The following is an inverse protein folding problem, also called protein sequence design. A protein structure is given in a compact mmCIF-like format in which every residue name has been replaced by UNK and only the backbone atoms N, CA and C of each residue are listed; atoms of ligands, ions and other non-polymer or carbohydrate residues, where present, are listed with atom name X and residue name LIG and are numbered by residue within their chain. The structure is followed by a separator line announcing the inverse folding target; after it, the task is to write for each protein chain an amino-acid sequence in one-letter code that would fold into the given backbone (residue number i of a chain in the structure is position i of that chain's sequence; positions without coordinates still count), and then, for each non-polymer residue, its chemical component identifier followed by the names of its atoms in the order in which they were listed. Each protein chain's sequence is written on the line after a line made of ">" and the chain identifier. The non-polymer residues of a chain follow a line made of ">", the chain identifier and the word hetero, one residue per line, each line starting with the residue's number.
data_IF_026000270275
#
_entry.id   IF_026000270275
#
_cell.length_a   1.000
_cell.length_b   1.000
_cell.length_c   1.000
_cell.angle_alpha   90.00
_cell.angle_beta   90.00
_cell.angle_gamma   90.00
#
_symmetry.space_group_name_H-M   'P 1'
#
loop_
_entity.id
_entity.type
_entity.pdbx_description
1 polymer ?
#
# COMPACT_ATOMS: atom_id res chain seq x y z
N UNK A 1 13.35 -5.77 12.11
CA UNK A 1 13.54 -4.41 11.74
C UNK A 1 15.40 -4.04 11.59
N UNK A 2 16.09 -4.70 12.97
CA UNK A 2 17.63 -4.94 13.09
C UNK A 2 18.35 -5.12 12.24
N UNK A 3 18.40 -6.51 11.25
CA UNK A 3 19.35 -7.13 10.85
C UNK A 3 19.54 -6.24 9.71
N UNK A 4 20.46 -5.63 9.34
CA UNK A 4 20.89 -4.86 8.63
C UNK A 4 21.07 -5.49 6.93
N UNK A 5 21.17 -6.72 6.79
CA UNK A 5 21.32 -7.43 5.46
C UNK A 5 19.94 -7.36 4.63
N UNK A 6 18.70 -6.91 5.74
CA UNK A 6 17.41 -7.22 5.07
C UNK A 6 16.44 -5.57 4.96
N UNK A 7 16.59 -5.79 3.21
CA UNK A 7 16.72 -4.33 2.62
C UNK A 7 15.11 -4.13 2.15
N UNK A 8 14.27 -4.94 2.58
CA UNK A 8 12.75 -4.96 2.13
C UNK A 8 12.09 -5.84 2.91
N UNK A 9 11.12 -5.09 3.29
CA UNK A 9 9.36 -5.67 3.84
C UNK A 9 8.64 -5.99 3.61
N UNK A 10 7.78 -6.92 2.67
CA UNK A 10 6.84 -6.64 2.66
C UNK A 10 5.76 -7.81 2.66
N UNK A 11 4.15 -7.26 2.78
CA UNK A 11 3.18 -8.18 3.49
C UNK A 11 3.12 -8.94 2.56
N UNK A 12 2.61 -10.39 3.41
CA UNK A 12 2.19 -11.42 2.50
C UNK A 12 0.92 -11.07 2.23
N UNK A 13 -0.30 -10.74 2.38
CA UNK A 13 -1.46 -10.42 2.39
C UNK A 13 -1.89 -9.26 3.73
N UNK A 14 -2.87 -8.93 3.21
CA UNK A 14 -3.90 -7.54 4.35
C UNK A 14 -4.41 -8.94 5.21
N UNK A 15 -5.04 -8.08 6.32
CA UNK A 15 -5.52 -8.50 7.78
C UNK A 15 -6.46 -7.92 8.41
N UNK A 16 -6.77 -7.71 9.32
CA UNK A 16 -7.56 -7.23 9.82
C UNK A 16 -7.28 -6.61 11.33
N UNK A 17 -6.30 -7.10 11.98
CA UNK A 17 -5.56 -6.55 13.26
C UNK A 17 -4.18 -6.24 13.43
N UNK A 18 -3.66 -5.41 12.01
CA UNK A 18 -2.09 -4.81 11.92
C UNK A 18 -2.24 -4.20 12.92
N UNK A 19 -3.34 -3.44 13.52
CA UNK A 19 -3.44 -2.27 14.41
C UNK A 19 -3.09 -2.72 15.80
N UNK A 20 -2.94 -3.83 16.54
CA UNK A 20 -2.32 -4.35 17.31
C UNK A 20 -1.14 -4.54 17.71
N UNK A 21 -0.17 -4.80 16.98
CA UNK A 21 1.26 -4.68 16.67
C UNK A 21 1.92 -2.91 16.97
N UNK A 22 1.27 -2.38 16.44
CA UNK A 22 1.71 -1.04 16.54
C UNK A 22 2.35 -0.64 18.11
N UNK A 23 1.82 -1.10 19.10
CA UNK A 23 2.71 -0.56 20.50
C UNK A 23 4.10 -1.60 20.35
N UNK A 24 4.09 -2.79 19.63
CA UNK A 24 5.33 -3.34 19.61
C UNK A 24 6.34 -3.12 18.76
N UNK A 25 5.93 -2.24 18.18
CA UNK A 25 7.13 -1.79 16.57
C UNK A 25 8.36 -1.54 17.41
N UNK A 26 9.38 -1.82 17.14
CA UNK A 26 10.76 -0.81 17.43
C UNK A 26 11.06 0.27 16.51
N UNK A 27 10.34 1.44 16.38
CA UNK A 27 10.71 2.34 15.70
C UNK A 27 11.83 3.01 15.34
N UNK A 28 12.69 2.91 16.82
CA UNK A 28 14.24 3.21 16.73
C UNK A 28 14.93 2.38 15.92
N UNK A 29 14.51 1.04 16.23
CA UNK A 29 15.56 0.75 15.31
C UNK A 29 14.98 0.34 13.62
N UNK A 30 13.76 0.63 13.26
CA UNK A 30 13.75 1.29 12.20
C UNK A 30 13.82 2.50 11.40
N UNK A 31 14.06 3.22 12.66
CA UNK A 31 15.14 4.94 12.54
C UNK A 31 16.54 4.99 12.21
N UNK A 32 17.19 4.03 12.60
CA UNK A 32 18.56 3.69 12.69
C UNK A 32 19.22 2.85 11.47
N UNK A 33 18.05 1.76 11.09
CA UNK A 33 17.85 1.12 9.86
C UNK A 33 17.17 0.84 9.50
N UNK A 34 16.69 2.03 8.02
CA UNK A 34 15.70 2.36 7.41
C UNK A 34 15.25 1.03 6.61
N UNK A 35 14.30 0.87 5.83
CA UNK A 35 13.94 -0.54 5.10
C UNK A 35 13.08 0.04 4.16
N UNK A 36 12.44 -0.47 3.18
CA UNK A 36 11.57 -0.39 2.19
C UNK A 36 10.15 -1.55 3.07
N UNK A 37 9.45 -0.80 3.25
CA UNK A 37 8.27 -1.21 3.92
C UNK A 37 7.16 -1.02 2.92
N UNK A 38 6.08 -2.17 2.41
CA UNK A 38 5.62 -2.17 1.46
C UNK A 38 4.72 -3.42 1.63
N UNK A 39 3.12 -2.83 1.17
CA UNK A 39 1.63 -3.58 1.33
C UNK A 39 0.75 -2.89 0.88
N UNK A 40 -0.53 -3.50 1.52
CA UNK A 40 -1.57 -2.44 1.00
C UNK A 40 -2.85 -3.03 1.89
N UNK A 41 -4.26 -3.13 2.29
CA UNK A 41 -4.95 -2.67 3.01
C UNK A 41 -4.73 -2.67 4.68
N UNK A 42 -4.89 -3.85 5.34
CA UNK A 42 -4.59 -3.78 6.72
C UNK A 42 -3.43 -3.54 7.19
N UNK A 43 -2.50 -3.39 6.24
CA UNK A 43 -0.84 -2.95 6.23
C UNK A 43 -0.91 -1.77 6.13
N UNK A 44 -1.86 -0.73 5.90
CA UNK A 44 -1.82 0.23 6.18
C UNK A 44 -1.65 0.90 7.58
N UNK A 45 -2.17 0.37 9.06
CA UNK A 45 -1.69 0.25 10.24
C UNK A 45 -0.26 1.00 10.55
N UNK A 46 0.57 -0.42 10.21
CA UNK A 46 1.94 -0.60 9.87
C UNK A 46 2.72 0.27 9.04
N UNK A 47 2.30 0.72 8.05
CA UNK A 47 2.33 1.82 7.46
C UNK A 47 2.99 3.10 7.33
N UNK A 48 1.51 3.41 8.05
CA UNK A 48 1.04 5.05 8.27
C UNK A 48 2.18 5.09 10.34
N UNK A 49 2.43 3.99 10.78
CA UNK A 49 3.08 4.30 11.79
C UNK A 49 4.08 4.15 11.90
N UNK A 50 4.77 3.52 11.09
CA UNK A 50 6.14 4.10 10.95
C UNK A 50 6.55 4.97 10.29
N UNK A 51 5.74 5.43 9.44
CA UNK A 51 5.79 7.18 9.18
C UNK A 51 5.27 8.18 9.86
N UNK A 52 4.46 7.58 10.96
CA UNK A 52 3.91 8.95 11.89
C UNK A 52 5.47 8.86 13.06
N UNK A 53 6.05 7.55 13.55
CA UNK A 53 6.86 7.78 14.74
C UNK A 53 8.50 8.09 14.01
N UNK A 54 8.59 8.14 12.74
CA UNK A 54 10.35 8.26 12.57
C UNK A 54 9.85 9.13 10.96
N UNK A 55 9.00 9.55 10.61
CA UNK A 55 9.25 10.48 9.77
C UNK A 55 9.61 9.86 8.20
N UNK A 56 10.55 8.43 8.01
CA UNK A 56 10.53 7.44 7.00
C UNK A 56 9.41 7.05 6.11
N UNK A 57 8.96 7.44 5.00
CA UNK A 57 8.12 6.61 4.11
C UNK A 57 8.38 5.73 3.69
N UNK A 58 7.10 4.89 3.75
CA UNK A 58 6.55 3.77 3.56
C UNK A 58 6.08 3.34 1.37
N UNK A 59 5.93 2.71 1.61
CA UNK A 59 4.91 2.30 0.59
C UNK A 59 3.62 1.92 -0.06
N UNK A 60 2.87 2.21 0.04
CA UNK A 60 1.00 1.76 -0.25
C UNK A 60 1.64 0.75 -1.56
N UNK A 61 1.50 -0.32 -1.62
CA UNK A 61 1.37 -0.93 -2.99
C UNK A 61 1.45 -2.96 -2.77
N UNK A 62 1.88 -3.37 -3.86
CA UNK A 62 1.67 -4.83 -3.87
C UNK A 62 2.15 -5.13 -2.73
N UNK A 63 1.41 -6.19 -2.39
CA UNK A 63 1.31 -7.23 -1.58
C UNK A 63 1.95 -8.69 -2.15
N UNK A 64 2.43 -10.08 -1.62
CA UNK A 64 2.83 -10.71 -1.62
C UNK A 64 2.07 -12.16 -2.83
N UNK A 65 1.31 -12.67 -1.83
CA UNK A 65 0.37 -13.65 -2.21
C UNK A 65 -0.97 -13.02 -3.41
N UNK A 66 -1.16 -11.75 -2.95
CA UNK A 66 -2.43 -10.76 -3.75
C UNK A 66 -2.09 -10.75 -5.04
N UNK A 67 -0.90 -10.10 -5.35
CA UNK A 67 -0.44 -9.33 -6.25
C UNK A 67 1.14 -10.41 -7.03
N UNK A 68 1.50 -10.73 -6.49
CA UNK A 68 2.58 -11.58 -7.23
C UNK A 68 2.28 -13.00 -7.69
N UNK A 69 1.15 -13.00 -6.50
CA UNK A 69 0.81 -14.92 -6.96
C UNK A 69 -0.26 -14.78 -7.89
N UNK A 70 -0.69 -13.70 -8.69
CA UNK A 70 -1.56 -13.63 -9.51
C UNK A 70 -1.40 -13.95 -11.31
N UNK A 71 -2.52 -14.18 -11.91
CA UNK A 71 -1.86 -15.13 -13.35
C UNK A 71 -2.03 -13.72 -14.08
N UNK A 72 -1.70 -13.93 -15.45
CA UNK A 72 -1.14 -12.70 -16.16
C UNK A 72 -2.99 -12.42 -16.79
N UNK A 73 -2.88 -11.39 -16.90
CA UNK A 73 -1.53 -9.79 -17.19
C UNK A 73 -1.49 -9.42 -15.95
N UNK A 74 -2.45 -9.43 -14.68
CA UNK A 74 -2.26 -8.82 -13.48
C UNK A 74 -0.87 -9.22 -13.14
N UNK A 75 -0.59 -10.27 -12.56
CA UNK A 75 1.25 -10.63 -12.38
C UNK A 75 1.78 -9.92 -13.34
N UNK A 76 1.88 -10.09 -14.38
CA UNK A 76 2.78 -8.98 -15.19
C UNK A 76 2.85 -7.58 -14.83
N UNK A 77 1.96 -6.95 -15.25
CA UNK A 77 1.66 -5.71 -14.86
C UNK A 77 1.74 -5.38 -13.28
N UNK A 78 1.55 -5.88 -11.93
CA UNK A 78 2.50 -5.99 -10.54
C UNK A 78 3.95 -5.90 -10.88
N UNK A 79 4.39 -6.67 -11.57
CA UNK A 79 5.53 -6.91 -11.60
C UNK A 79 6.31 -5.37 -12.30
N UNK A 80 6.22 -5.15 -13.67
CA UNK A 80 6.35 -4.11 -14.02
C UNK A 80 6.64 -2.68 -13.40
N UNK A 81 5.34 -2.60 -12.90
CA UNK A 81 5.23 -1.27 -11.97
C UNK A 81 6.24 -1.64 -10.55
N UNK A 82 6.38 -2.62 -10.17
CA UNK A 82 7.40 -2.97 -9.20
C UNK A 82 8.96 -2.47 -9.82
N UNK A 83 9.11 -3.37 -10.58
CA UNK A 83 10.66 -3.18 -11.10
C UNK A 83 10.56 -1.51 -11.20
N UNK A 84 9.87 -0.69 -12.59
CA UNK A 84 10.39 0.24 -12.56
C UNK A 84 9.98 1.08 -11.09
N UNK A 85 9.62 1.35 -10.38
CA UNK A 85 9.22 2.05 -9.17
C UNK A 85 10.74 1.65 -8.33
N UNK A 86 11.24 0.67 -8.18
CA UNK A 86 12.68 0.56 -7.37
C UNK A 86 14.12 0.45 -8.29
N UNK A 87 13.96 0.40 -9.45
CA UNK A 87 15.15 -0.12 -10.10
C UNK A 87 15.32 1.80 -10.37
N UNK A 88 14.48 2.43 -10.26
CA UNK A 88 15.29 4.10 -10.98
C UNK A 88 14.66 5.25 -9.89
N UNK A 89 15.12 4.97 -8.32
CA UNK A 89 14.42 5.79 -7.68
C UNK A 89 15.07 7.16 -7.42
N UNK A 90 15.54 7.78 -8.74
CA UNK A 90 16.15 9.30 -8.59
C UNK A 90 15.02 9.88 -9.77
N UNK A 91 14.39 9.26 -10.57
CA UNK A 91 13.78 10.22 -11.53
C UNK A 91 12.06 10.04 -10.93
N UNK A 92 11.32 11.33 -10.92
CA UNK A 92 9.74 11.31 -11.56
C UNK A 92 9.31 10.10 -11.90
N UNK A 93 8.63 9.55 -10.98
CA UNK A 93 7.79 8.31 -11.53
C UNK A 93 6.36 8.66 -11.82
N UNK A 94 5.82 8.68 -13.32
CA UNK A 94 4.42 8.96 -13.56
C UNK A 94 3.79 7.45 -13.17
N UNK A 95 2.79 7.36 -12.18
CA UNK A 95 2.48 6.16 -12.03
C UNK A 95 1.16 5.86 -13.62
N UNK A 96 1.31 4.96 -14.00
CA UNK A 96 0.51 5.05 -15.28
C UNK A 96 -0.98 4.12 -15.04
N UNK A 97 -1.84 4.29 -15.52
CA UNK A 97 -3.40 3.55 -15.19
C UNK A 97 -3.08 2.32 -15.90
N UNK A 98 -3.40 1.01 -15.21
CA UNK A 98 -3.45 0.17 -14.98
C UNK A 98 -4.46 -0.35 -16.52
N UNK A 99 -4.63 -0.90 -17.39
CA UNK A 99 -5.43 -1.11 -18.88
C UNK A 99 -6.79 -2.12 -17.99
N UNK A 100 -6.32 -2.61 -17.37
CA UNK A 100 -7.71 -3.63 -16.83
C UNK A 100 -7.64 -3.72 -15.05
N UNK A 101 -8.77 -4.34 -14.53
CA UNK A 101 -8.78 -4.37 -12.86
C UNK A 101 -9.73 -5.11 -12.74
N UNK A 102 -9.99 -6.12 -11.63
CA UNK A 102 -10.49 -7.32 -11.21
C UNK A 102 -11.18 -6.93 -9.41
N UNK A 103 -12.22 -7.05 -9.42
CA UNK A 103 -12.87 -7.34 -7.86
C UNK A 103 -13.19 -8.44 -7.66
N UNK A 104 -12.86 -9.49 -8.40
CA UNK A 104 -12.80 -11.21 -8.53
C UNK A 104 -12.17 -12.00 -6.92
N UNK A 105 -12.84 -12.04 -6.07
CA UNK A 105 -11.64 -13.12 -5.35
C UNK A 105 -11.98 -14.46 -5.61
N UNK A 106 -10.81 -14.67 -5.62
CA UNK A 106 -10.59 -16.08 -5.56
C UNK A 106 -9.63 -16.83 -4.45
N UNK A 107 -10.00 -17.92 -4.68
CA UNK A 107 -9.40 -19.06 -3.70
C UNK A 107 -8.04 -19.28 -3.71
N UNK A 108 -6.85 -18.98 -3.03
CA UNK A 108 -5.72 -19.07 -2.88
C UNK A 108 -5.13 -20.20 -3.16
N UNK A 109 -6.15 -21.46 -1.77
CA UNK A 109 -6.06 -23.19 -1.91
C UNK A 109 -6.03 -23.75 -3.48
N UNK A 110 -7.31 -23.27 -3.69
CA UNK A 110 -7.41 -24.01 -5.04
C UNK A 110 -6.88 -23.07 -6.53
N UNK A 111 -6.86 -22.02 -6.50
CA UNK A 111 -6.27 -21.29 -7.59
C UNK A 111 -6.23 -22.14 -9.24
N UNK A 112 -7.21 -22.21 -9.42
CA UNK A 112 -7.60 -23.10 -10.76
C UNK A 112 -7.93 -22.65 -12.54
N UNK A 113 -7.96 -20.69 -12.03
CA UNK A 113 -8.17 -20.16 -13.39
C UNK A 113 -7.80 -18.49 -12.97
N UNK A 114 -7.93 -17.85 -14.04
CA UNK A 114 -7.72 -16.44 -14.46
C UNK A 114 -8.45 -15.93 -13.74
N UNK A 115 -8.43 -14.23 -13.20
CA UNK A 115 -9.82 -13.28 -12.76
C UNK A 115 -10.62 -12.94 -14.33
N UNK A 116 -11.88 -12.93 -13.89
CA UNK A 116 -12.17 -11.81 -14.92
C UNK A 116 -11.87 -10.09 -14.89
N UNK A 117 -11.84 -10.24 -16.49
CA UNK A 117 -10.65 -8.94 -16.24
C UNK A 117 -11.72 -7.99 -17.03
N UNK A 118 -11.46 -6.56 -16.46
CA UNK A 118 -12.42 -5.58 -16.86
C UNK A 118 -11.83 -4.41 -16.91
N UNK A 119 -12.23 -3.42 -18.18
CA UNK A 119 -11.45 -1.73 -18.76
C UNK A 119 -11.08 -1.05 -17.80
N UNK A 120 -10.33 -0.57 -17.35
CA UNK A 120 -9.98 0.28 -16.62
C UNK A 120 -10.45 1.70 -16.69
N UNK A 121 -10.71 2.85 -15.63
CA UNK A 121 -10.69 4.29 -15.97
C UNK A 121 -10.87 4.66 -14.80
N UNK A 122 -10.13 6.21 -14.84
CA UNK A 122 -9.83 7.20 -14.20
C UNK A 122 -11.15 8.12 -14.14
N UNK A 123 -11.54 8.49 -13.21
CA UNK A 123 -12.96 9.89 -13.30
C UNK A 123 -12.37 10.67 -12.24
N UNK A 124 -12.31 11.83 -13.11
CA UNK A 124 -11.91 13.16 -12.70
C UNK A 124 -13.69 13.59 -12.03
N UNK A 125 -13.43 13.64 -10.59
CA UNK A 125 -14.73 14.72 -9.88
C UNK A 125 -14.40 16.07 -10.06
N UNK A 126 -13.14 16.30 -9.79
CA UNK A 126 -12.72 17.80 -9.75
C UNK A 126 -11.53 17.81 -10.62
N UNK A 127 -11.46 18.70 -11.23
CA UNK A 127 -10.53 18.91 -12.17
C UNK A 127 -9.02 19.82 -11.43
N UNK A 128 -7.72 19.27 -11.02
CA UNK A 128 -6.68 20.18 -11.29
C UNK A 128 -5.18 19.60 -10.89
N UNK A 129 -3.74 20.28 -10.72
CA UNK A 129 -2.85 19.93 -10.22
C UNK A 129 -2.58 20.52 -9.04
N UNK A 130 -2.48 19.38 -7.98
CA UNK A 130 -1.54 19.51 -6.91
C UNK A 130 -0.26 18.54 -6.75
N UNK A 131 0.10 19.50 -5.58
CA UNK A 131 1.83 19.04 -5.16
C UNK A 131 1.32 19.07 -3.78
N UNK A 132 1.61 17.49 -3.23
CA UNK A 132 1.97 17.65 -1.56
C UNK A 132 2.31 16.45 -1.06
N UNK A 133 2.44 16.14 0.07
CA UNK A 133 2.97 14.61 0.44
C UNK A 133 1.41 13.90 0.49
N UNK A 134 1.97 12.72 0.25
CA UNK A 134 1.10 11.86 -0.20
C UNK A 134 1.06 10.79 1.34
N UNK A 135 -0.53 11.21 1.85
CA UNK A 135 -0.68 10.25 2.90
C UNK A 135 -1.91 9.39 2.70
N UNK A 136 -2.36 8.23 3.56
CA UNK A 136 -3.58 7.77 3.71
C UNK A 136 -3.26 5.80 3.62
N UNK A 137 -4.06 5.17 2.93
CA UNK A 137 -4.22 4.26 2.68
C UNK A 137 -5.86 3.45 3.01
N UNK A 138 -6.00 2.41 3.14
CA UNK A 138 -7.35 1.64 3.43
C UNK A 138 -7.79 2.58 4.69
N UNK A 139 -9.19 2.88 4.07
CA UNK A 139 -9.74 3.63 5.23
C UNK A 139 -10.74 2.81 6.25
N UNK A 140 -10.99 1.46 5.97
CA UNK A 140 -11.71 0.89 7.19
C UNK A 140 -10.31 0.67 8.32
N UNK A 141 -9.30 0.38 7.71
CA UNK A 141 -7.61 0.28 8.42
C UNK A 141 -7.19 1.69 9.14
N UNK A 142 -7.58 2.45 8.75
CA UNK A 142 -7.14 3.99 8.90
C UNK A 142 -8.64 4.40 10.11
N UNK A 143 -9.49 3.70 9.81
CA UNK A 143 -10.34 4.64 11.35
C UNK A 143 -10.30 3.82 12.35
N UNK A 144 -9.76 2.39 12.37
CA UNK A 144 -9.37 1.66 13.60
C UNK A 144 -8.33 2.05 14.76
N UNK A 145 -7.74 3.62 13.81
CA UNK A 145 -6.61 3.69 15.06
C UNK A 145 -6.31 5.26 14.97
N UNK A 146 -7.00 5.80 13.74
CA UNK A 146 -6.99 7.53 14.13
C UNK A 146 -7.25 8.08 15.16
N UNK A 147 -6.30 9.31 15.07
CA UNK A 147 -6.53 9.86 16.96
C UNK A 147 -5.85 9.11 17.60
N UNK A 148 -5.14 7.82 17.58
CA UNK A 148 -3.98 7.56 18.34
C UNK A 148 -2.64 8.19 17.93
N UNK A 149 -1.44 7.84 19.05
CA UNK A 149 0.11 8.37 18.50
C UNK A 149 0.41 7.59 17.36
N UNK A 150 -0.37 6.59 16.90
CA UNK A 150 0.19 5.72 15.54
C UNK A 150 -0.04 6.35 14.44
N UNK A 151 -1.31 7.14 14.15
CA UNK A 151 -1.65 7.77 13.33
C UNK A 151 -0.87 8.75 12.64
N UNK A 152 -0.53 8.73 11.30
CA UNK A 152 0.43 10.18 10.40
C UNK A 152 -0.72 11.37 10.79
N UNK A 153 -0.02 12.53 11.09
CA UNK A 153 -0.77 13.95 11.26
C UNK A 153 -1.18 14.33 9.89
N UNK A 154 -2.24 14.25 9.11
CA UNK A 154 -2.88 14.86 8.10
C UNK A 154 -2.64 16.33 8.26
N UNK A 155 -1.80 17.37 7.34
CA UNK A 155 -1.72 18.43 7.17
C UNK A 155 -2.31 19.32 6.26
N UNK A 156 -2.48 20.69 6.17
CA UNK A 156 -3.04 21.25 5.39
C UNK A 156 -1.58 21.45 3.97
N UNK A 157 -1.89 21.07 2.78
CA UNK A 157 -1.11 20.74 1.97
C UNK A 157 -1.16 19.16 1.23
N UNK A 158 -1.65 18.35 2.39
CA UNK A 158 -1.44 16.74 1.82
C UNK A 158 -2.11 16.35 1.06
N UNK A 159 -1.58 15.43 -0.02
CA UNK A 159 -2.24 14.02 -0.70
C UNK A 159 -2.86 13.12 0.01
N UNK A 160 -4.27 13.08 0.33
CA UNK A 160 -5.10 12.20 0.76
C UNK A 160 -5.43 11.08 0.26
N UNK A 161 -5.09 9.95 0.46
CA UNK A 161 -5.21 8.70 -0.57
C UNK A 161 -6.38 7.94 0.36
N UNK A 162 -7.34 7.46 0.01
CA UNK A 162 -8.45 6.68 0.21
C UNK A 162 -8.71 5.34 -0.50
N UNK A 163 -8.61 4.40 0.15
CA UNK A 163 -8.79 3.00 -1.07
C UNK A 163 -9.41 2.40 -0.03
N UNK A 164 -10.42 1.94 -0.38
CA UNK A 164 -11.48 0.97 0.22
C UNK A 164 -12.01 -0.51 -0.24
N UNK A 165 -12.01 -1.65 0.16
CA UNK A 165 -12.48 -3.06 -0.10
C UNK A 165 -13.44 -3.93 0.42
N UNK A 166 -14.50 -4.41 -0.56
CA UNK A 166 -15.69 -5.09 0.56
C UNK A 166 -16.48 -4.44 1.01
N UNK A 167 -16.55 -3.24 0.44
CA UNK A 167 -18.46 -2.30 1.34
C UNK A 167 -18.78 -1.84 -0.25
N UNK A 168 -20.20 -1.89 0.30
CA UNK A 168 -20.92 -0.98 -0.51
C UNK A 168 -21.00 0.37 -0.10
N UNK A 169 -21.01 1.14 -1.53
CA UNK A 169 -21.34 2.26 -1.27
C UNK A 169 -22.82 3.18 -1.10
N UNK A 170 -23.06 2.37 0.40
CA UNK A 170 -24.14 3.03 1.44
C UNK A 170 -24.03 4.35 2.43
#
# INVERSE_FOLDING_TARGET
>A
LRDPSIKMIMSSIGGTNSNSLLPYIDYEAFKNNPKIVIGYSDTTAILLALFAKTNIPTCYGPALIPSFGEFEPLVHETYNYFKHYFSQPSVPYTIPMSPVWSDEMINWLTFEKPKTLYSNKWISIHEGVVEGRLVGGNNNTMYGFIGTPYFAVIKGGDVLLVEDSLKSAS
#
